data_IF_225085742166
#
_entry.id   IF_225085742166
#
_cell.length_a   1.000
_cell.length_b   1.000
_cell.length_c   1.000
_cell.angle_alpha   90.00
_cell.angle_beta   90.00
_cell.angle_gamma   90.00
#
_symmetry.space_group_name_H-M   'P 1'
#
loop_
_entity.id
_entity.type
_entity.pdbx_description
1 polymer ?
#
# COMPACT_ATOMS: atom_id res chain seq x y z
N UNK A 1 2.00 43.34 72.10
CA UNK A 1 1.46 42.88 73.30
C UNK A 1 0.87 41.59 72.83
N UNK A 2 1.12 40.22 73.38
CA UNK A 2 0.56 39.13 73.28
C UNK A 2 -0.47 38.44 74.39
N UNK A 3 -1.84 38.34 73.83
CA UNK A 3 -2.98 38.08 74.54
C UNK A 3 -2.88 36.89 74.81
N UNK A 4 -2.68 36.69 76.07
CA UNK A 4 -2.70 35.22 76.77
C UNK A 4 -4.31 34.79 76.64
N UNK A 5 -4.39 34.14 75.41
CA UNK A 5 -5.62 33.29 74.87
C UNK A 5 -5.92 32.38 75.91
N UNK A 6 -5.37 31.45 76.58
CA UNK A 6 -5.92 30.52 77.35
C UNK A 6 -5.91 31.19 79.08
N UNK A 7 -5.19 32.25 79.18
CA UNK A 7 -5.56 32.54 80.55
C UNK A 7 -6.34 33.24 80.73
N UNK A 8 -7.32 34.42 79.33
CA UNK A 8 -8.23 35.01 79.53
C UNK A 8 -9.54 34.04 79.38
N UNK A 9 -9.23 32.72 78.79
CA UNK A 9 -10.99 31.93 78.73
C UNK A 9 -10.86 31.67 80.40
N UNK A 10 -9.58 31.03 80.56
CA UNK A 10 -9.58 30.79 82.31
C UNK A 10 -10.49 31.44 83.11
N UNK A 11 -10.08 32.84 82.83
CA UNK A 11 -10.65 34.31 83.54
C UNK A 11 -12.13 34.11 83.46
N UNK A 12 -12.27 34.17 81.85
CA UNK A 12 -13.95 34.59 81.48
C UNK A 12 -15.06 33.08 82.12
N UNK A 13 -14.15 32.10 81.74
CA UNK A 13 -14.57 31.07 83.13
C UNK A 13 -15.15 31.11 83.95
N UNK A 14 -14.06 31.59 85.21
CA UNK A 14 -14.13 31.72 86.51
C UNK A 14 -15.32 32.90 86.70
N UNK A 15 -15.30 33.72 85.83
CA UNK A 15 -16.05 35.32 86.06
C UNK A 15 -17.37 34.89 85.59
N UNK A 16 -17.74 34.08 84.64
CA UNK A 16 -18.88 33.60 83.87
C UNK A 16 -20.18 33.52 84.98
N UNK A 17 -19.74 32.71 86.51
CA UNK A 17 -20.62 32.48 87.70
C UNK A 17 -20.97 33.68 88.52
N UNK A 18 -19.45 34.66 88.38
CA UNK A 18 -19.75 35.54 90.05
C UNK A 18 -20.63 37.23 88.77
N UNK A 19 -20.50 36.55 87.75
CA UNK A 19 -21.43 38.02 86.47
C UNK A 19 -23.00 37.85 86.28
N UNK A 20 -23.29 36.42 86.07
CA UNK A 20 -24.84 36.00 86.03
C UNK A 20 -25.47 36.44 87.80
N UNK A 21 -24.71 36.25 88.76
CA UNK A 21 -25.29 36.63 90.13
C UNK A 21 -25.20 38.17 90.14
N UNK A 22 -24.51 38.86 89.54
CA UNK A 22 -24.79 40.38 89.57
C UNK A 22 -25.53 40.84 89.14
N UNK A 23 -25.97 40.51 87.53
CA UNK A 23 -27.28 40.45 86.74
C UNK A 23 -28.37 40.30 87.70
N UNK A 24 -28.72 39.24 88.78
CA UNK A 24 -29.35 38.93 89.05
C UNK A 24 -30.33 39.51 90.06
N UNK A 25 -29.02 40.90 91.17
CA UNK A 25 -29.51 41.58 91.69
C UNK A 25 -30.09 42.79 91.29
N UNK A 26 -31.07 43.12 91.95
CA UNK A 26 -32.22 44.11 91.77
C UNK A 26 -30.47 45.86 91.62
N UNK A 27 -30.99 46.59 90.84
CA UNK A 27 -30.34 48.04 90.73
C UNK A 27 -30.25 48.94 91.93
N UNK A 28 -31.98 48.30 92.34
CA UNK A 28 -32.20 49.65 93.82
C UNK A 28 -32.14 49.37 95.29
N UNK A 29 -30.73 50.41 95.78
CA UNK A 29 -30.30 50.77 96.48
C UNK A 29 -29.15 50.19 97.19
N UNK A 30 -27.76 50.89 96.10
CA UNK A 30 -26.73 50.68 96.13
C UNK A 30 -25.50 52.16 96.32
N UNK A 31 -26.20 53.28 95.85
CA UNK A 31 -26.13 54.18 95.51
C UNK A 31 -26.55 55.02 94.82
N UNK A 32 -27.03 57.04 95.48
CA UNK A 32 -27.14 58.11 95.49
C UNK A 32 -26.41 58.05 94.10
N UNK A 33 -26.84 57.95 92.85
CA UNK A 33 -26.12 58.61 91.55
C UNK A 33 -26.12 60.44 91.58
N UNK A 34 -26.41 60.84 92.48
CA UNK A 34 -25.95 62.34 92.25
C UNK A 34 -24.66 62.77 92.73
N UNK A 35 -24.19 61.81 94.06
CA UNK A 35 -23.44 62.31 95.17
C UNK A 35 -21.90 61.93 94.55
N UNK A 36 -21.88 61.29 93.23
CA UNK A 36 -20.52 60.69 92.54
C UNK A 36 -19.79 61.54 91.47
N UNK A 37 -20.68 62.50 91.00
CA UNK A 37 -20.32 63.34 89.62
C UNK A 37 -19.82 62.75 88.58
N UNK A 38 -20.12 61.08 88.18
CA UNK A 38 -19.87 60.59 87.34
C UNK A 38 -21.23 60.58 86.05
N UNK A 39 -21.61 61.85 85.74
CA UNK A 39 -21.99 62.05 84.03
C UNK A 39 -21.90 61.13 83.34
N UNK A 40 -22.72 59.99 82.70
CA UNK A 40 -22.57 59.59 81.40
C UNK A 40 -21.76 58.64 80.81
N UNK A 41 -20.36 58.59 81.78
CA UNK A 41 -19.24 57.83 81.19
C UNK A 41 -19.44 56.38 81.89
N UNK A 42 -19.92 56.17 83.10
CA UNK A 42 -20.37 55.08 83.89
C UNK A 42 -21.22 54.16 83.20
N UNK A 43 -22.29 54.66 82.70
CA UNK A 43 -23.45 53.98 82.00
C UNK A 43 -23.20 53.21 80.57
N UNK A 44 -21.91 53.87 79.84
CA UNK A 44 -21.27 53.64 78.64
C UNK A 44 -20.40 52.60 78.95
N UNK A 45 -19.59 52.62 79.89
CA UNK A 45 -18.66 51.68 80.83
C UNK A 45 -19.36 50.49 81.44
N UNK A 46 -19.63 50.32 82.10
CA UNK A 46 -21.18 49.22 82.32
C UNK A 46 -22.18 48.36 81.26
N UNK A 47 -22.63 49.44 80.47
CA UNK A 47 -22.82 48.55 78.71
C UNK A 47 -21.95 48.29 78.21
N UNK A 48 -21.05 48.62 77.91
CA UNK A 48 -19.32 48.26 77.12
C UNK A 48 -18.99 46.39 78.28
N UNK A 49 -18.72 46.42 79.35
CA UNK A 49 -18.40 45.54 80.11
C UNK A 49 -19.53 43.93 80.44
N UNK A 50 -20.83 44.84 80.10
CA UNK A 50 -22.08 43.60 79.93
C UNK A 50 -21.97 42.72 78.66
N UNK A 51 -21.46 43.72 77.91
CA UNK A 51 -21.51 43.06 76.50
C UNK A 51 -20.35 42.81 76.00
N UNK A 52 -18.95 43.23 76.37
CA UNK A 52 -17.60 42.37 76.35
C UNK A 52 -17.59 42.02 77.42
N UNK A 53 -18.43 40.79 78.62
CA UNK A 53 -18.61 40.52 79.29
C UNK A 53 -18.35 39.14 78.81
N UNK A 54 -17.68 37.95 80.31
CA UNK A 54 -17.47 36.38 79.97
C UNK A 54 -17.72 35.41 79.00
N UNK A 55 -19.14 35.52 78.56
CA UNK A 55 -19.84 35.23 77.83
C UNK A 55 -19.33 35.30 76.49
N UNK A 56 -19.12 36.34 75.79
CA UNK A 56 -19.18 37.14 74.83
C UNK A 56 -17.15 36.84 74.31
N UNK A 57 -16.64 37.46 75.30
CA UNK A 57 -15.43 36.87 75.38
C UNK A 57 -15.16 35.72 75.19
N UNK A 58 -15.86 34.16 75.39
CA UNK A 58 -15.71 33.46 75.23
C UNK A 58 -16.27 32.73 74.10
N UNK A 59 -17.09 33.14 73.38
CA UNK A 59 -17.75 33.17 72.12
C UNK A 59 -16.80 33.38 70.73
N UNK A 60 -15.88 34.36 71.32
CA UNK A 60 -15.23 35.25 70.64
C UNK A 60 -13.67 34.60 70.30
N UNK A 61 -13.31 33.94 71.49
CA UNK A 61 -12.49 32.73 71.38
C UNK A 61 -12.58 31.95 70.84
N UNK A 62 -13.70 30.96 70.90
CA UNK A 62 -14.30 29.46 70.18
C UNK A 62 -14.24 30.25 68.83
N UNK A 63 -14.58 31.27 68.50
CA UNK A 63 -14.95 31.82 67.00
C UNK A 63 -13.28 32.15 66.50
N UNK A 64 -12.22 32.24 66.55
CA UNK A 64 -11.11 33.04 67.15
C UNK A 64 -10.08 31.54 66.40
N UNK A 65 -10.56 30.78 67.48
CA UNK A 65 -9.47 29.09 67.18
C UNK A 65 -10.29 28.49 66.19
N UNK A 66 -11.39 28.71 65.67
CA UNK A 66 -12.15 28.01 64.75
C UNK A 66 -11.55 28.72 63.37
N UNK A 67 -11.38 29.95 63.19
CA UNK A 67 -10.89 30.59 62.07
C UNK A 67 -9.48 30.24 62.30
N UNK A 68 -8.50 30.28 63.26
CA UNK A 68 -7.42 29.24 63.12
C UNK A 68 -7.28 28.19 62.24
N UNK A 69 -8.22 27.33 62.90
CA UNK A 69 -8.48 26.16 62.32
C UNK A 69 -8.86 25.74 60.89
N UNK A 70 -9.69 26.86 60.11
CA UNK A 70 -9.64 27.16 58.48
C UNK A 70 -8.76 28.21 57.81
N UNK A 71 -8.24 28.54 58.56
CA UNK A 71 -6.41 29.23 58.20
C UNK A 71 -5.71 28.34 57.63
N UNK A 72 -5.57 27.19 58.56
CA UNK A 72 -4.45 26.32 58.23
C UNK A 72 -5.26 25.03 57.62
N UNK A 73 -6.48 24.71 57.68
CA UNK A 73 -6.81 23.74 56.46
C UNK A 73 -6.69 24.29 55.01
N UNK A 74 -6.99 25.92 54.85
CA UNK A 74 -6.67 26.41 53.88
C UNK A 74 -5.35 26.68 53.62
N UNK A 75 -4.42 26.83 54.19
CA UNK A 75 -3.00 27.06 53.85
C UNK A 75 -2.61 25.67 53.71
N UNK A 76 -2.74 24.32 54.01
CA UNK A 76 -2.33 22.89 53.71
C UNK A 76 -3.30 22.64 52.45
N UNK A 77 -4.22 23.10 52.05
CA UNK A 77 -4.99 22.86 50.34
C UNK A 77 -4.18 24.14 49.51
N UNK A 78 -3.80 25.33 49.61
CA UNK A 78 -3.08 26.03 49.25
C UNK A 78 -1.63 25.35 48.61
N UNK A 79 -1.31 24.42 49.49
CA UNK A 79 0.21 24.53 49.53
C UNK A 79 0.14 22.80 48.39
N UNK A 80 -0.91 21.90 49.05
CA UNK A 80 -1.25 20.74 48.06
C UNK A 80 -1.48 20.86 46.53
N UNK A 81 -1.86 22.23 46.31
CA UNK A 81 -2.86 22.65 44.90
C UNK A 81 -1.40 23.19 44.26
N UNK A 82 -0.51 23.84 45.22
CA UNK A 82 1.26 24.10 44.78
C UNK A 82 1.89 22.82 44.06
N UNK A 83 1.82 21.91 44.75
CA UNK A 83 2.75 21.08 44.36
C UNK A 83 2.10 20.39 43.19
N UNK A 84 0.75 20.03 43.10
CA UNK A 84 -0.09 19.68 42.34
C UNK A 84 0.17 20.26 40.77
N UNK A 85 0.29 21.64 41.19
CA UNK A 85 0.27 22.53 40.08
C UNK A 85 1.83 22.38 39.18
N UNK A 86 2.61 21.92 40.30
CA UNK A 86 4.02 21.65 39.88
C UNK A 86 4.76 20.57 38.89
N UNK A 87 3.81 19.48 39.32
CA UNK A 87 3.71 18.34 38.78
C UNK A 87 3.40 18.11 37.19
N UNK A 88 1.59 18.90 37.44
CA UNK A 88 1.31 18.81 36.21
C UNK A 88 2.12 20.00 34.83
N UNK A 89 2.94 20.90 35.52
CA UNK A 89 3.83 21.49 34.50
C UNK A 89 4.78 20.53 34.24
N UNK A 90 5.86 19.77 35.05
CA UNK A 90 6.47 19.10 34.59
C UNK A 90 6.32 18.08 33.83
N UNK A 91 5.09 17.49 33.63
CA UNK A 91 4.26 16.45 32.97
C UNK A 91 4.00 17.17 31.87
N UNK A 92 3.39 18.15 31.82
CA UNK A 92 3.88 19.22 30.55
C UNK A 92 4.27 18.98 29.70
N UNK A 93 5.47 19.77 30.22
CA UNK A 93 7.02 19.68 29.74
C UNK A 93 7.56 18.71 28.96
N UNK A 94 7.53 17.09 29.99
CA UNK A 94 7.77 16.26 29.37
C UNK A 94 7.03 15.18 28.14
N UNK A 95 5.64 16.01 28.09
CA UNK A 95 4.97 15.51 26.93
C UNK A 95 5.08 16.54 25.76
N UNK A 96 5.47 17.73 26.13
CA UNK A 96 6.07 18.77 24.85
C UNK A 96 7.22 18.50 24.51
N UNK A 97 7.87 17.69 25.06
CA UNK A 97 9.38 17.07 24.45
C UNK A 97 9.07 15.83 23.62
N UNK A 98 8.20 15.06 24.19
CA UNK A 98 8.22 13.13 23.19
C UNK A 98 7.66 14.54 22.06
N UNK A 99 6.52 14.94 22.29
CA UNK A 99 5.50 15.70 21.12
C UNK A 99 6.92 16.39 19.87
N UNK A 100 7.48 16.46 20.63
CA UNK A 100 8.69 17.48 19.82
C UNK A 100 9.89 16.49 18.90
N UNK A 101 10.35 15.43 19.54
CA UNK A 101 11.16 14.51 19.15
C UNK A 101 10.35 13.11 18.69
N UNK A 102 8.77 13.31 18.40
CA UNK A 102 8.15 12.54 17.54
C UNK A 102 8.38 13.38 16.29
N UNK A 103 7.79 14.38 16.23
CA UNK A 103 7.51 15.94 14.84
C UNK A 103 9.28 15.41 14.23
N UNK A 104 10.37 15.27 14.88
CA UNK A 104 11.46 15.33 14.06
C UNK A 104 11.49 13.91 13.67
N UNK A 105 11.30 12.94 14.34
CA UNK A 105 11.32 11.46 13.72
C UNK A 105 10.71 11.90 12.42
N UNK A 106 9.15 12.09 12.25
CA UNK A 106 8.70 12.03 11.37
C UNK A 106 8.66 12.83 9.64
N UNK A 107 9.36 14.14 10.49
CA UNK A 107 9.80 14.60 9.30
C UNK A 107 11.15 14.09 8.72
N UNK A 108 11.92 13.57 9.65
CA UNK A 108 13.32 13.15 8.73
C UNK A 108 12.41 11.37 7.77
N UNK A 109 11.84 10.84 8.70
CA UNK A 109 11.01 9.58 7.34
C UNK A 109 10.36 10.51 6.64
N UNK A 110 9.58 11.45 6.30
CA UNK A 110 9.45 12.42 4.87
C UNK A 110 10.25 12.53 4.28
N UNK A 111 11.03 13.23 4.76
CA UNK A 111 12.19 13.23 3.96
C UNK A 111 13.27 12.54 3.01
N UNK A 112 13.35 11.26 3.84
CA UNK A 112 13.72 10.70 3.06
C UNK A 112 12.62 9.58 2.58
N UNK A 113 11.79 8.97 2.65
CA UNK A 113 10.81 8.94 1.94
C UNK A 113 10.44 10.10 0.61
N UNK A 114 11.06 11.09 0.47
CA UNK A 114 10.63 11.97 -0.57
C UNK A 114 11.99 11.76 -1.06
N UNK A 115 13.07 11.56 -0.89
CA UNK A 115 14.20 11.49 -1.66
C UNK A 115 13.52 10.20 -2.64
N UNK A 116 13.91 8.93 -2.09
CA UNK A 116 13.36 7.63 -2.38
C UNK A 116 12.20 8.12 -3.87
N UNK A 117 11.05 8.83 -3.22
CA UNK A 117 10.04 8.69 -4.50
C UNK A 117 10.61 9.46 -5.65
N UNK A 118 11.51 10.50 -5.01
CA UNK A 118 12.54 11.42 -6.51
C UNK A 118 13.14 10.72 -7.01
N UNK A 119 13.88 9.50 -6.62
CA UNK A 119 14.76 8.80 -7.27
C UNK A 119 13.74 7.75 -8.79
N UNK A 120 12.62 7.62 -7.74
CA UNK A 120 12.14 6.55 -8.46
C UNK A 120 11.53 6.85 -9.97
N UNK A 121 11.23 8.79 -9.62
CA UNK A 121 10.42 9.26 -10.63
C UNK A 121 11.38 9.32 -11.71
N UNK A 122 12.65 9.62 -11.48
CA UNK A 122 13.91 10.04 -11.97
C UNK A 122 13.83 8.90 -13.17
N UNK A 123 13.85 7.56 -12.28
CA UNK A 123 14.39 6.19 -13.05
C UNK A 123 13.61 5.91 -13.85
N UNK A 124 11.76 5.93 -13.99
CA UNK A 124 10.51 5.83 -14.32
C UNK A 124 10.42 6.52 -15.74
N UNK A 125 11.18 8.03 -15.26
CA UNK A 125 11.04 8.92 -16.74
C UNK A 125 12.27 8.63 -17.79
N UNK A 126 13.38 8.22 -17.46
CA UNK A 126 14.27 7.58 -17.89
C UNK A 126 14.32 6.23 -18.62
N UNK A 127 13.10 5.28 -18.16
CA UNK A 127 12.81 4.04 -18.52
C UNK A 127 11.69 4.39 -20.15
N UNK A 128 10.66 5.56 -19.58
CA UNK A 128 9.71 5.90 -20.31
C UNK A 128 10.66 6.67 -21.78
N UNK A 129 11.96 7.46 -21.57
CA UNK A 129 12.34 7.75 -22.62
C UNK A 129 13.05 6.59 -23.57
N UNK A 130 13.31 5.27 -22.87
CA UNK A 130 14.26 4.38 -23.93
C UNK A 130 13.09 3.45 -24.13
N UNK A 131 11.89 3.11 -23.79
CA UNK A 131 10.53 2.16 -24.39
C UNK A 131 10.54 3.27 -25.32
N UNK A 132 10.01 4.75 -25.56
CA UNK A 132 9.38 5.80 -26.48
C UNK A 132 10.98 5.10 -27.73
N UNK A 133 12.04 5.52 -27.32
CA UNK A 133 13.26 5.01 -28.43
C UNK A 133 13.24 3.47 -28.59
N UNK A 134 13.05 2.80 -28.08
CA UNK A 134 12.92 1.44 -28.73
C UNK A 134 11.09 1.19 -29.67
N UNK A 135 10.42 1.77 -29.13
CA UNK A 135 9.19 1.63 -29.87
C UNK A 135 9.29 2.47 -31.11
N UNK A 136 10.29 3.42 -31.70
CA UNK A 136 10.71 4.01 -32.66
C UNK A 136 11.62 3.15 -33.37
N UNK A 137 12.77 2.37 -32.74
CA UNK A 137 13.24 1.64 -33.94
C UNK A 137 13.08 0.74 -34.27
N UNK A 138 11.75 -0.03 -33.24
CA UNK A 138 10.54 -1.21 -33.77
C UNK A 138 9.78 -0.72 -34.90
N UNK A 139 9.24 -0.04 -34.94
CA UNK A 139 8.46 0.68 -35.83
C UNK A 139 9.19 1.25 -37.20
N UNK A 140 10.28 1.45 -37.57
CA UNK A 140 11.39 1.17 -38.51
C UNK A 140 11.38 0.19 -38.75
N UNK A 141 12.53 -0.88 -37.77
CA UNK A 141 12.54 -2.34 -38.39
C UNK A 141 11.66 -2.49 -39.31
N UNK A 142 10.27 -2.67 -38.67
CA UNK A 142 9.33 -3.30 -38.72
C UNK A 142 8.55 -2.92 -40.51
N UNK A 143 9.02 -1.68 -40.76
CA UNK A 143 8.50 -0.53 -42.12
C UNK A 143 9.76 -1.05 -43.14
N UNK A 144 10.86 -1.13 -42.70
CA UNK A 144 12.11 -1.36 -43.70
C UNK A 144 12.02 -3.42 -43.84
N UNK A 145 11.77 -4.17 -42.85
CA UNK A 145 11.05 -5.42 -43.28
C UNK A 145 10.10 -5.10 -44.00
N UNK A 146 8.91 -4.86 -43.97
CA UNK A 146 7.70 -4.57 -44.98
C UNK A 146 8.70 -4.33 -46.54
N UNK A 147 9.13 -3.04 -46.57
CA UNK A 147 9.79 -3.42 -47.76
C UNK A 147 10.18 -4.48 -48.53
N UNK A 148 11.03 -5.35 -47.79
CA UNK A 148 12.31 -6.25 -48.23
C UNK A 148 11.22 -7.55 -48.60
N UNK A 149 10.03 -7.38 -47.68
CA UNK A 149 8.98 -8.19 -48.04
C UNK A 149 8.47 -8.52 -49.60
N UNK A 150 8.24 -6.73 -49.74
CA UNK A 150 7.17 -6.43 -50.94
C UNK A 150 8.42 -6.62 -52.32
N UNK A 151 9.79 -6.40 -51.85
CA UNK A 151 11.02 -7.02 -53.24
C UNK A 151 10.62 -8.22 -53.23
N UNK A 152 11.08 -9.24 -52.20
CA UNK A 152 11.12 -10.90 -51.97
C UNK A 152 9.60 -10.97 -53.04
N UNK A 153 8.70 -10.53 -52.62
CA UNK A 153 7.81 -11.28 -53.67
C UNK A 153 7.38 -10.92 -54.92
N UNK A 154 8.15 -9.78 -55.47
CA UNK A 154 8.00 -9.23 -56.66
C UNK A 154 9.26 -9.58 -57.47
N UNK A 155 10.44 -10.10 -56.94
CA UNK A 155 11.20 -11.39 -57.18
C UNK A 155 10.66 -12.86 -57.17
N UNK A 156 9.96 -13.19 -56.63
CA UNK A 156 9.45 -14.49 -56.94
C UNK A 156 8.58 -14.71 -57.85
N UNK A 157 7.76 -13.40 -57.90
CA UNK A 157 6.71 -13.55 -59.06
C UNK A 157 7.76 -13.52 -60.54
N UNK A 158 8.72 -12.37 -60.58
CA UNK A 158 9.62 -12.80 -61.99
C UNK A 158 10.09 -14.34 -61.88
N UNK A 159 10.38 -14.57 -61.06
CA UNK A 159 11.04 -16.15 -61.19
C UNK A 159 10.11 -17.05 -61.48
N UNK A 160 8.40 -17.07 -61.04
CA UNK A 160 7.69 -17.88 -61.64
C UNK A 160 7.21 -17.40 -62.99
N UNK A 161 7.36 -16.26 -63.57
CA UNK A 161 7.12 -16.25 -64.73
C UNK A 161 8.70 -16.87 -65.82
N UNK A 162 9.64 -16.35 -65.34
CA UNK A 162 10.54 -16.60 -66.15
C UNK A 162 10.44 -18.57 -66.59
N UNK A 163 10.49 -18.83 -65.26
CA UNK A 163 10.01 -20.74 -64.97
C UNK A 163 9.25 -21.48 -66.19
N UNK A 164 7.82 -20.00 -66.29
CA UNK A 164 7.00 -20.53 -67.44
C UNK A 164 7.41 -20.76 -68.68
N UNK A 165 8.14 -19.18 -68.88
CA UNK A 165 9.02 -19.10 -70.15
C UNK A 165 9.80 -20.20 -70.68
N UNK A 166 10.63 -20.91 -69.42
CA UNK A 166 11.90 -21.64 -69.81
C UNK A 166 10.81 -23.08 -70.11
N UNK A 167 9.89 -23.22 -69.49
CA UNK A 167 9.18 -24.52 -69.38
C UNK A 167 8.08 -24.44 -70.88
N UNK A 168 7.92 -23.46 -71.30
CA UNK A 168 7.27 -23.33 -73.05
C UNK A 168 8.48 -23.28 -73.80
N UNK A 169 9.53 -22.88 -73.45
CA UNK A 169 10.63 -22.84 -74.72
C UNK A 169 11.33 -23.92 -74.54
N UNK A 170 11.40 -25.09 -73.48
CA UNK A 170 11.70 -26.30 -73.22
C UNK A 170 10.60 -27.44 -74.39
N UNK A 171 9.46 -27.01 -74.39
CA UNK A 171 8.04 -27.73 -75.12
C UNK A 171 8.59 -27.44 -76.29
N UNK A 172 8.97 -26.09 -76.49
CA UNK A 172 8.82 -25.91 -78.16
C UNK A 172 10.43 -26.31 -79.03
N UNK A 173 11.49 -26.40 -78.45
CA UNK A 173 12.41 -27.38 -78.71
C UNK A 173 12.57 -28.56 -78.85
N UNK A 174 11.66 -29.12 -77.98
CA UNK A 174 11.54 -30.50 -77.95
C UNK A 174 10.27 -30.87 -79.60
N UNK A 175 9.15 -30.12 -79.35
CA UNK A 175 8.59 -30.34 -80.62
C UNK A 175 9.23 -30.15 -82.00
N UNK A 176 10.26 -28.89 -81.91
CA UNK A 176 11.22 -28.56 -83.14
C UNK A 176 11.78 -29.99 -83.71
N UNK A 177 12.48 -30.15 -82.42
CA UNK A 177 13.32 -31.64 -82.71
C UNK A 177 12.83 -32.72 -83.18
N UNK A 178 11.65 -33.06 -82.56
CA UNK A 178 11.01 -34.13 -83.12
C UNK A 178 10.21 -33.80 -84.50
N UNK A 179 10.09 -32.51 -85.18
CA UNK A 179 9.23 -32.27 -86.52
C UNK A 179 10.45 -32.57 -87.39
N UNK A 180 11.91 -32.16 -87.13
CA UNK A 180 12.95 -32.27 -88.03
C UNK A 180 13.28 -34.07 -88.34
N UNK A 181 13.36 -34.47 -87.01
CA UNK A 181 13.83 -35.85 -87.01
C UNK A 181 12.41 -37.10 -87.61
N UNK A 182 11.42 -36.76 -87.84
CA UNK A 182 10.37 -37.12 -88.31
C UNK A 182 10.21 -36.65 -89.55
N UNK A 183 10.96 -35.52 -90.29
CA UNK A 183 11.25 -35.67 -91.36
C UNK A 183 12.74 -36.19 -92.35
N UNK A 184 13.28 -36.18 -91.14
CA UNK A 184 14.47 -36.98 -91.98
C UNK A 184 13.66 -38.30 -91.55
N UNK A 185 12.96 -39.58 -90.93
CA UNK A 185 12.89 -40.65 -91.14
C UNK A 185 12.37 -40.36 -92.32
N UNK A 186 10.82 -39.37 -92.49
CA UNK A 186 10.09 -39.95 -93.65
C UNK A 186 11.05 -39.35 -95.02
N UNK A 187 11.62 -38.88 -95.18
CA UNK A 187 12.78 -38.30 -96.14
C UNK A 187 13.41 -39.67 -96.55
N UNK A 188 14.39 -40.77 -95.12
CA UNK A 188 15.21 -41.81 -95.58
C UNK A 188 14.26 -43.11 -96.14
N UNK A 189 13.13 -43.18 -95.00
CA UNK A 189 11.90 -43.92 -95.58
C UNK A 189 11.27 -43.81 -96.87
N UNK A 190 11.27 -42.74 -97.70
CA UNK A 190 11.28 -42.79 -98.97
C UNK A 190 12.28 -42.61 -100.20
N UNK A 191 13.05 -42.60 -99.63
CA UNK A 191 14.86 -42.90 -100.14
C UNK A 191 14.72 -44.79 -100.65
N UNK A 192 14.46 -45.40 -99.31
CA UNK A 192 14.92 -46.76 -99.03
C UNK A 192 13.60 -47.63 -99.64
N UNK A 193 11.94 -46.42 -99.72
CA UNK A 193 10.88 -47.56 -100.01
C UNK A 193 9.82 -48.29 -99.20
N UNK A 194 10.45 -47.69 -97.79
CA UNK A 194 9.95 -48.61 -96.40
C UNK A 194 8.61 -47.67 -96.13
N UNK A 195 7.68 -48.03 -95.15
CA UNK A 195 6.44 -47.25 -94.47
C UNK A 195 6.89 -47.16 -93.33
N UNK A 196 6.81 -45.53 -93.41
CA UNK A 196 6.80 -45.03 -91.67
C UNK A 196 5.48 -45.08 -90.96
N UNK A 197 5.52 -46.48 -90.19
CA UNK A 197 4.23 -45.50 -88.73
C UNK A 197 4.17 -44.62 -88.61
N UNK A 198 2.98 -43.83 -87.90
CA UNK A 198 2.94 -42.88 -86.68
C UNK A 198 4.25 -42.85 -85.58
N UNK A 199 4.62 -42.03 -85.34
CA UNK A 199 5.21 -41.61 -83.73
C UNK A 199 4.15 -41.52 -82.97
N UNK A 200 4.05 -42.62 -81.42
CA UNK A 200 3.60 -42.22 -80.52
C UNK A 200 3.55 -41.15 -80.01
N UNK A 201 2.43 -41.25 -79.18
CA UNK A 201 2.47 -39.82 -78.10
C UNK A 201 3.36 -39.53 -77.19
N UNK A 202 3.79 -38.68 -76.43
CA UNK A 202 4.66 -38.62 -75.25
C UNK A 202 3.87 -38.91 -74.33
N UNK A 203 4.37 -40.18 -73.69
CA UNK A 203 4.11 -40.29 -72.40
C UNK A 203 5.30 -39.25 -71.90
N UNK A 204 4.99 -38.53 -70.66
CA UNK A 204 5.43 -37.77 -70.18
C UNK A 204 6.30 -38.57 -69.05
N UNK A 205 8.03 -38.15 -69.48
CA UNK A 205 8.99 -38.36 -68.63
C UNK A 205 9.38 -37.70 -67.41
N UNK A 206 8.22 -36.97 -66.40
CA UNK A 206 7.96 -36.13 -65.64
C UNK A 206 8.02 -37.22 -64.47
N UNK A 207 8.11 -38.27 -64.76
CA UNK A 207 7.56 -39.09 -63.35
C UNK A 207 9.06 -39.77 -62.10
N UNK A 208 10.42 -38.75 -62.26
CA UNK A 208 11.39 -39.05 -62.10
C UNK A 208 11.55 -37.92 -60.93
N UNK A 209 10.30 -36.44 -60.84
CA UNK A 209 10.64 -35.64 -59.92
C UNK A 209 9.17 -35.91 -58.95
N UNK A 210 8.04 -36.43 -59.37
CA UNK A 210 7.44 -37.17 -58.33
C UNK A 210 7.48 -38.12 -57.35
N UNK A 211 8.41 -38.95 -57.52
CA UNK A 211 9.14 -39.91 -56.38
C UNK A 211 9.58 -39.61 -55.69
N UNK A 212 10.61 -38.53 -55.65
CA UNK A 212 11.30 -37.43 -54.27
C UNK A 212 10.39 -36.50 -54.05
N UNK A 213 9.29 -35.88 -54.63
CA UNK A 213 8.47 -34.53 -53.93
C UNK A 213 7.63 -35.55 -53.04
N UNK A 214 6.94 -36.84 -53.28
CA UNK A 214 6.06 -37.97 -52.55
C UNK A 214 6.88 -38.44 -51.50
N UNK A 215 7.88 -38.43 -51.39
CA UNK A 215 8.91 -39.10 -50.23
C UNK A 215 9.31 -37.88 -49.39
N UNK A 216 9.54 -37.02 -49.16
CA UNK A 216 9.53 -35.64 -48.71
C UNK A 216 7.77 -34.71 -48.24
N UNK A 217 6.78 -35.18 -48.83
CA UNK A 217 5.45 -34.83 -48.54
C UNK A 217 5.28 -35.82 -46.90
N UNK A 218 5.67 -36.85 -47.49
CA UNK A 218 5.08 -38.36 -46.85
C UNK A 218 5.55 -38.08 -45.54
N UNK A 219 6.98 -37.56 -45.77
CA UNK A 219 8.34 -37.44 -44.28
C UNK A 219 7.56 -36.21 -43.58
N UNK A 220 7.27 -35.46 -43.85
CA UNK A 220 6.38 -34.08 -44.10
C UNK A 220 5.27 -34.21 -43.38
N UNK A 221 4.21 -35.26 -43.52
CA UNK A 221 3.29 -35.92 -43.04
C UNK A 221 3.10 -36.42 -41.99
N UNK A 222 4.51 -37.13 -42.09
CA UNK A 222 4.29 -38.28 -40.44
C UNK A 222 4.79 -37.23 -39.87
N UNK A 223 6.11 -36.33 -39.84
CA UNK A 223 6.49 -35.16 -38.67
C UNK A 223 4.99 -34.42 -38.13
N UNK A 224 4.09 -33.85 -38.77
CA UNK A 224 3.17 -33.05 -38.46
C UNK A 224 2.37 -34.12 -37.49
N UNK A 225 2.04 -35.08 -37.82
CA UNK A 225 1.51 -35.84 -37.02
C UNK A 225 2.13 -36.50 -35.59
N UNK A 226 3.65 -36.86 -35.41
CA UNK A 226 4.09 -36.56 -34.30
C UNK A 226 3.93 -35.51 -33.62
N UNK A 227 4.26 -34.39 -34.24
CA UNK A 227 4.23 -33.12 -33.56
C UNK A 227 2.71 -32.71 -33.15
N UNK A 228 1.74 -33.37 -33.89
CA UNK A 228 0.44 -33.25 -33.05
C UNK A 228 -0.12 -34.22 -32.15
N UNK A 229 0.55 -35.02 -32.16
CA UNK A 229 0.79 -35.84 -30.82
C UNK A 229 1.44 -35.69 -29.68
N UNK A 230 2.01 -35.13 -30.07
CA UNK A 230 2.66 -34.25 -28.34
C UNK A 230 1.73 -33.63 -28.11
N UNK A 231 2.03 -34.23 -26.00
CA UNK A 231 1.20 -33.35 -25.40
C UNK A 231 1.77 -32.72 -24.21
N UNK A 232 1.57 -31.83 -23.97
CA UNK A 232 2.70 -31.09 -22.86
C UNK A 232 2.33 -31.83 -21.13
N UNK A 233 3.16 -31.74 -20.80
CA UNK A 233 3.65 -32.62 -19.35
C UNK A 233 3.17 -31.03 -18.35
N UNK A 234 2.10 -30.84 -17.73
CA UNK A 234 2.08 -30.21 -16.93
C UNK A 234 0.70 -30.83 -15.44
N UNK A 235 1.16 -31.40 -15.23
CA UNK A 235 -0.05 -31.96 -13.72
C UNK A 235 -0.43 -31.03 -12.73
N UNK A 236 -1.49 -31.97 -12.96
CA UNK A 236 -2.35 -30.82 -11.76
C UNK A 236 -1.84 -31.42 -10.42
N UNK A 237 -1.85 -30.58 -9.54
CA UNK A 237 -1.56 -30.67 -7.93
C UNK A 237 -2.60 -30.27 -6.94
N UNK A 238 -2.92 -30.63 -5.92
CA UNK A 238 -4.00 -30.19 -4.84
C UNK A 238 -2.95 -29.00 -4.22
N UNK A 239 -3.67 -28.12 -3.46
CA UNK A 239 -2.86 -27.33 -2.54
C UNK A 239 -1.87 -27.85 -1.59
N UNK A 240 -2.50 -28.87 -0.84
CA UNK A 240 -1.90 -29.64 0.31
C UNK A 240 -0.68 -30.38 -0.25
N UNK A 241 -0.43 -30.82 -1.53
CA UNK A 241 0.73 -31.35 -2.07
C UNK A 241 1.54 -30.30 -2.87
N UNK A 242 1.19 -29.24 -2.97
CA UNK A 242 1.72 -28.12 -3.48
C UNK A 242 2.29 -27.63 -2.01
N UNK A 243 1.72 -27.35 -1.21
CA UNK A 243 2.60 -27.34 -0.01
C UNK A 243 3.35 -28.16 0.56
N UNK A 244 2.84 -29.77 0.83
CA UNK A 244 4.22 -30.43 1.15
C UNK A 244 5.72 -30.41 -0.06
N UNK A 245 5.16 -30.08 -0.95
CA UNK A 245 6.55 -30.41 -2.11
C UNK A 245 6.94 -29.04 -1.81
N UNK A 246 6.60 -27.72 -1.76
CA UNK A 246 7.37 -26.31 -1.64
C UNK A 246 7.85 -25.96 -0.42
N UNK A 247 7.14 -26.49 0.51
CA UNK A 247 7.58 -25.88 2.32
C UNK A 247 6.52 -24.19 2.51
N UNK A 248 6.18 -24.01 1.06
CA UNK A 248 5.84 -22.82 1.75
C UNK A 248 4.21 -22.47 2.32
N UNK A 249 3.90 -21.24 2.78
CA UNK A 249 2.77 -21.18 2.97
C UNK A 249 1.24 -21.63 1.91
N UNK A 250 0.41 -21.93 3.06
CA UNK A 250 -1.14 -22.22 1.87
C UNK A 250 -1.38 -21.09 1.04
N UNK A 251 -1.24 -19.64 1.12
CA UNK A 251 -1.50 -19.06 0.04
C UNK A 251 -0.50 -18.72 -1.35
N UNK A 252 1.24 -18.97 -0.96
CA UNK A 252 1.61 -19.71 -2.16
C UNK A 252 1.41 -20.77 -2.54
N UNK A 253 0.42 -22.01 -2.44
CA UNK A 253 0.15 -22.93 -2.93
C UNK A 253 -0.84 -22.79 -3.48
N UNK A 254 -1.96 -21.94 -3.07
CA UNK A 254 -3.10 -21.34 -4.03
C UNK A 254 -2.90 -20.66 -5.15
N UNK A 255 -2.03 -19.63 -4.71
CA UNK A 255 -1.53 -18.56 -6.17
C UNK A 255 -0.98 -20.02 -6.99
N UNK A 256 -0.09 -20.45 -6.99
CA UNK A 256 0.90 -21.74 -7.86
C UNK A 256 -0.42 -22.76 -8.65
N UNK A 257 -1.27 -23.21 -7.67
CA UNK A 257 -2.55 -23.95 -8.37
C UNK A 257 -3.32 -23.14 -9.19
N UNK A 258 -3.69 -22.06 -9.05
CA UNK A 258 -4.15 -20.75 -9.50
C UNK A 258 -3.68 -20.45 -11.15
N UNK A 259 -2.25 -20.22 -10.72
CA UNK A 259 -1.36 -20.26 -11.88
C UNK A 259 -1.11 -21.30 -12.64
N UNK A 260 -0.97 -22.25 -12.09
CA UNK A 260 -0.70 -23.63 -13.13
C UNK A 260 -2.02 -24.05 -13.83
N UNK A 261 -3.77 -23.46 -13.34
CA UNK A 261 -4.98 -23.56 -14.00
C UNK A 261 -5.10 -22.69 -14.96
N UNK A 262 -4.52 -21.53 -15.00
CA UNK A 262 -4.26 -20.49 -16.11
C UNK A 262 -3.39 -21.03 -17.30
N UNK A 263 -2.52 -21.34 -16.87
CA UNK A 263 -1.19 -21.89 -17.78
C UNK A 263 -2.09 -22.96 -18.55
N UNK A 264 -2.92 -23.92 -18.18
CA UNK A 264 -3.17 -25.27 -18.57
C UNK A 264 -4.39 -24.57 -19.68
N UNK A 265 -5.40 -23.10 -19.18
CA UNK A 265 -6.00 -22.70 -19.70
C UNK A 265 -6.04 -22.16 -20.91
N UNK A 266 -4.47 -21.26 -21.29
CA UNK A 266 -3.99 -20.63 -21.80
C UNK A 266 -3.18 -21.79 -22.98
N UNK A 267 -2.71 -22.61 -22.70
CA UNK A 267 -1.99 -24.19 -23.44
C UNK A 267 -3.35 -24.44 -24.54
N UNK A 268 -4.46 -24.68 -23.71
CA UNK A 268 -5.32 -25.77 -24.38
C UNK A 268 -6.03 -24.19 -25.49
N UNK A 269 -5.82 -22.79 -25.31
CA UNK A 269 -6.56 -22.06 -25.90
C UNK A 269 -5.89 -22.06 -27.48
N UNK A 270 -4.50 -21.89 -27.25
CA UNK A 270 -3.35 -22.36 -28.24
C UNK A 270 -3.55 -23.48 -29.34
N UNK A 271 -4.54 -24.58 -28.82
CA UNK A 271 -4.98 -25.91 -29.59
C UNK A 271 -3.78 -27.15 -29.01
N UNK A 272 -3.33 -26.49 -27.72
CA UNK A 272 -1.94 -27.53 -27.41
C UNK A 272 -2.70 -28.57 -26.30
N UNK A 273 -2.35 -29.96 -26.71
CA UNK A 273 -2.72 -31.21 -26.00
C UNK A 273 -1.47 -31.13 -24.58
N UNK A 274 -2.36 -31.80 -23.44
CA UNK A 274 -1.80 -31.67 -22.07
C UNK A 274 -2.14 -32.97 -21.59
N UNK A 275 -1.11 -33.62 -21.03
CA UNK A 275 -0.98 -34.84 -20.57
C UNK A 275 -1.96 -35.06 -19.25
N UNK A 276 -2.52 -35.87 -19.00
CA UNK A 276 -3.48 -36.37 -17.77
C UNK A 276 -4.72 -35.94 -18.01
N UNK A 277 -5.62 -36.14 -19.13
CA UNK A 277 -6.95 -36.59 -19.86
C UNK A 277 -6.56 -37.69 -19.72
#
# INVERSE_FOLDING_TARGET
MTIDKQALRETAEKALPAMQRLLMMPNDELFDEAALNVDGDVDAANAFNLLAGPETMLALLDENLQLQREKDAIEAVALALRDDMRQAREQLEAAEKRNAEQREYYEGVIADGGKRIAELEKGHQEAAKQINSWRRLAKQNIAERGKDISELEAARQHIAEQSAIVAAAEKLVRCKGRYHSELNYRALAKLFGVVTPDLPPLEHENVHYADAAEVEITALRQRIQELEARAVNLPKRSVDEVMHLSGFSRDYAEGWCAGNDNAIHEIRTAGIKVKGE
#
